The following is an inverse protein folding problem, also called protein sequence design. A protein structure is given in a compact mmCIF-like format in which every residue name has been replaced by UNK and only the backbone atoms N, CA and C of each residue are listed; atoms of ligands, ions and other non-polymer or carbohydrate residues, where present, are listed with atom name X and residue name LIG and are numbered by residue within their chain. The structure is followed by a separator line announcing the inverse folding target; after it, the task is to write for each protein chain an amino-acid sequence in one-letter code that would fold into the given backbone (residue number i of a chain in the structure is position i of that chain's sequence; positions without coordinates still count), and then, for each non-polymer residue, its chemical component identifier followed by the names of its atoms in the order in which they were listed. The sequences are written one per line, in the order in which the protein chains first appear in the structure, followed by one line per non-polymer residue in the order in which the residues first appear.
data_IF_662273629212
#
_entry.id   IF_662273629212
#
_cell.length_a   1.000
_cell.length_b   1.000
_cell.length_c   1.000
_cell.angle_alpha   90.00
_cell.angle_beta   90.00
_cell.angle_gamma   90.00
#
_symmetry.space_group_name_H-M   'P 1'
#
loop_
_entity.id
_entity.type
_entity.pdbx_description
1 polymer ?
#
# COMPACT_ATOMS: atom_id res chain seq x y z
N UNK A 1 -25.12 48.23 30.20
CA UNK A 1 -24.49 48.01 29.10
C UNK A 1 -23.18 46.93 30.09
N UNK A 2 -23.67 45.75 30.29
CA UNK A 2 -22.50 45.00 30.64
C UNK A 2 -22.54 43.55 29.39
N UNK A 3 -21.26 43.19 29.08
CA UNK A 3 -20.64 42.64 27.97
C UNK A 3 -20.76 41.11 29.02
N UNK A 4 -21.52 40.40 28.41
CA UNK A 4 -20.57 38.82 28.41
C UNK A 4 -20.18 38.50 27.01
N UNK A 5 -19.37 38.12 27.13
CA UNK A 5 -18.21 37.20 25.95
C UNK A 5 -19.16 35.93 26.15
N UNK A 6 -19.46 35.98 24.83
CA UNK A 6 -19.70 33.93 24.39
C UNK A 6 -18.42 33.47 24.17
N UNK A 7 -18.62 31.97 25.54
CA UNK A 7 -17.99 31.21 25.69
C UNK A 7 -18.08 30.59 24.40
N UNK A 8 -16.97 30.67 23.40
CA UNK A 8 -17.11 29.21 22.65
C UNK A 8 -16.39 28.30 23.46
N UNK A 9 -17.29 27.82 22.57
CA UNK A 9 -17.29 26.02 23.49
C UNK A 9 -16.21 25.22 22.84
N UNK A 10 -15.03 25.49 22.53
CA UNK A 10 -14.58 24.57 22.09
C UNK A 10 -14.56 23.11 22.35
N UNK A 11 -15.33 22.15 21.31
CA UNK A 11 -15.56 20.82 21.90
C UNK A 11 -14.01 19.99 21.40
N UNK A 12 -13.44 19.74 22.50
CA UNK A 12 -12.52 19.27 22.58
C UNK A 12 -13.21 17.59 22.03
N UNK A 13 -13.33 17.57 20.78
CA UNK A 13 -13.63 16.42 20.26
C UNK A 13 -12.04 15.17 20.87
N UNK A 14 -12.22 14.95 21.32
CA UNK A 14 -10.95 13.62 21.15
C UNK A 14 -10.84 13.09 20.22
N UNK A 15 -9.91 13.54 19.58
CA UNK A 15 -9.72 12.60 18.09
C UNK A 15 -8.79 11.41 18.64
N UNK A 16 -10.32 10.18 18.45
CA UNK A 16 -9.74 9.29 19.00
C UNK A 16 -9.00 8.94 17.35
N UNK A 17 -7.71 8.47 17.81
CA UNK A 17 -6.87 8.06 16.62
C UNK A 17 -7.22 6.31 16.44
N UNK A 18 -8.33 6.40 15.21
CA UNK A 18 -8.31 4.74 15.36
C UNK A 18 -7.12 4.62 14.32
N UNK A 19 -6.47 3.25 15.55
CA UNK A 19 -5.20 2.87 15.12
C UNK A 19 -5.41 1.65 13.95
N UNK A 20 -5.20 2.38 13.16
CA UNK A 20 -6.01 1.28 11.37
C UNK A 20 -5.32 0.39 11.85
N UNK A 21 -5.46 -1.11 12.25
CA UNK A 21 -4.30 -2.19 11.98
C UNK A 21 -4.72 -2.66 10.77
N UNK A 22 -3.74 -2.51 9.66
CA UNK A 22 -3.63 -3.03 8.04
C UNK A 22 -2.47 -2.10 7.38
N UNK A 23 -1.91 -2.87 6.32
CA UNK A 23 -1.39 -1.90 5.38
C UNK A 23 -2.25 -1.27 4.62
N UNK A 24 -1.21 -0.11 4.97
CA UNK A 24 -1.46 1.59 4.44
C UNK A 24 -1.24 1.72 3.00
N UNK A 25 -1.57 2.31 2.19
CA UNK A 25 -1.17 1.88 0.76
C UNK A 25 -1.57 3.67 0.48
N UNK A 26 -0.72 4.06 -1.05
CA UNK A 26 -0.88 5.16 -1.74
C UNK A 26 -2.24 5.35 -2.06
N UNK A 27 -2.84 6.30 -2.30
CA UNK A 27 -4.36 6.71 -2.92
C UNK A 27 -4.14 6.65 -4.70
N UNK A 28 -5.02 6.82 -5.65
CA UNK A 28 -5.27 6.98 -6.79
C UNK A 28 -3.58 7.63 -7.37
N UNK A 29 -3.21 7.23 -8.27
CA UNK A 29 -2.16 8.18 -8.91
C UNK A 29 -2.25 7.90 -10.72
N UNK A 30 -2.23 9.30 -11.31
CA UNK A 30 -2.28 9.48 -12.77
C UNK A 30 -0.83 10.00 -12.91
N UNK A 31 -0.32 9.48 -14.03
CA UNK A 31 0.76 9.64 -15.02
C UNK A 31 0.62 9.46 -16.58
N UNK A 32 1.60 10.40 -16.54
CA UNK A 32 1.58 10.04 -18.35
C UNK A 32 2.57 9.15 -18.25
N UNK A 33 1.86 8.45 -20.07
CA UNK A 33 2.81 7.64 -20.63
C UNK A 33 4.87 8.20 -20.63
N UNK A 34 5.56 7.21 -20.59
CA UNK A 34 6.85 7.18 -20.71
C UNK A 34 7.31 7.49 -18.87
N UNK A 35 6.36 8.31 -18.11
CA UNK A 35 7.29 8.82 -16.78
C UNK A 35 7.28 7.69 -16.05
N UNK A 36 7.76 7.66 -14.56
CA UNK A 36 7.96 6.88 -13.56
C UNK A 36 6.73 6.66 -12.57
N UNK A 37 5.91 5.62 -11.83
CA UNK A 37 5.24 5.69 -10.58
C UNK A 37 5.98 4.65 -9.50
N UNK A 38 5.67 5.47 -8.95
CA UNK A 38 5.96 4.46 -7.32
C UNK A 38 4.38 4.24 -5.97
N UNK A 39 4.68 2.90 -6.15
CA UNK A 39 3.16 3.18 -4.73
C UNK A 39 3.77 2.85 -3.55
N UNK A 40 3.40 3.04 -2.28
CA UNK A 40 3.89 2.86 -1.15
C UNK A 40 2.86 1.44 -0.78
N UNK A 41 3.46 0.42 0.19
CA UNK A 41 2.72 0.08 0.85
C UNK A 41 3.48 -0.04 2.66
N UNK A 42 3.05 0.38 3.30
CA UNK A 42 3.28 0.78 5.06
C UNK A 42 2.80 -0.42 5.96
N UNK A 43 3.35 -0.38 7.05
CA UNK A 43 2.72 -1.09 7.99
C UNK A 43 2.95 -2.47 7.63
N UNK A 44 3.91 -2.75 6.86
CA UNK A 44 4.88 -4.56 6.64
C UNK A 44 5.42 -5.13 7.89
N UNK A 45 5.38 -4.41 9.08
CA UNK A 45 5.59 -4.56 10.19
C UNK A 45 5.34 -5.82 10.82
N UNK A 46 3.73 -6.10 10.89
CA UNK A 46 2.99 -6.81 10.97
C UNK A 46 2.45 -8.04 9.80
N UNK A 47 3.36 -8.20 9.11
CA UNK A 47 3.39 -9.03 7.79
C UNK A 47 4.68 -11.11 8.63
N UNK A 48 4.49 -10.67 9.33
CA UNK A 48 4.72 -12.02 10.27
C UNK A 48 6.25 -11.98 9.92
N UNK A 49 7.27 -11.17 9.41
CA UNK A 49 8.59 -11.03 8.79
C UNK A 49 9.25 -11.75 7.39
N UNK A 50 8.06 -12.24 6.82
CA UNK A 50 8.39 -12.91 5.72
C UNK A 50 8.34 -12.13 4.41
N UNK A 51 7.36 -11.99 3.72
CA UNK A 51 7.47 -11.10 2.38
C UNK A 51 5.68 -9.88 2.44
N UNK A 52 5.79 -9.35 1.30
CA UNK A 52 4.89 -8.61 0.60
C UNK A 52 4.58 -9.13 -0.93
N UNK A 53 3.94 -9.56 -1.15
CA UNK A 53 2.99 -9.59 -2.36
C UNK A 53 2.27 -8.56 -3.33
N UNK A 54 2.42 -8.54 -4.62
CA UNK A 54 1.87 -7.27 -5.28
C UNK A 54 1.34 -7.26 -6.26
N UNK A 55 -0.12 -7.06 -6.20
CA UNK A 55 -1.02 -7.54 -7.38
C UNK A 55 -1.57 -6.68 -8.19
N UNK A 56 -1.99 -6.80 -9.53
CA UNK A 56 -2.45 -6.02 -10.27
C UNK A 56 -4.34 -6.33 -10.65
N UNK A 57 -5.05 -5.71 -10.43
CA UNK A 57 -6.01 -5.50 -10.83
C UNK A 57 -6.44 -5.02 -12.22
N UNK A 58 -6.51 -4.97 -13.22
CA UNK A 58 -7.68 -4.60 -14.17
C UNK A 58 -9.02 -3.81 -14.29
N UNK A 59 -10.04 -3.37 -14.15
CA UNK A 59 -11.34 -3.48 -13.77
C UNK A 59 -12.11 -4.80 -14.53
N UNK A 60 -12.03 -5.48 -15.43
CA UNK A 60 -12.22 -6.46 -15.99
C UNK A 60 -11.49 -8.23 -15.76
N UNK A 61 -10.94 -7.90 -15.19
CA UNK A 61 -9.96 -8.98 -15.17
C UNK A 61 -9.65 -9.27 -13.35
N UNK A 62 -9.22 -10.49 -13.28
CA UNK A 62 -9.07 -11.11 -11.61
C UNK A 62 -7.51 -10.28 -11.09
N UNK A 63 -7.22 -10.45 -9.79
CA UNK A 63 -6.08 -9.93 -9.10
C UNK A 63 -5.05 -11.12 -10.25
N UNK A 64 -4.05 -10.21 -10.64
CA UNK A 64 -3.02 -11.37 -11.42
C UNK A 64 -1.68 -10.65 -10.30
N UNK A 65 -0.73 -11.31 -10.05
CA UNK A 65 0.47 -11.68 -8.91
C UNK A 65 1.24 -10.84 -9.80
N UNK A 66 2.25 -9.50 -9.36
CA UNK A 66 3.26 -9.34 -10.10
C UNK A 66 4.42 -9.64 -9.65
N UNK A 67 4.97 -9.87 -7.92
CA UNK A 67 6.02 -9.86 -7.86
C UNK A 67 5.91 -10.05 -6.08
N UNK A 68 6.58 -10.83 -5.38
CA UNK A 68 6.48 -10.21 -3.89
C UNK A 68 8.33 -9.81 -3.59
N UNK A 69 8.44 -9.41 -2.45
CA UNK A 69 9.51 -8.56 -2.07
C UNK A 69 9.41 -8.95 -0.33
N UNK A 70 10.72 -9.71 -0.10
CA UNK A 70 11.27 -10.05 1.32
C UNK A 70 11.50 -8.72 1.96
N UNK A 71 10.91 -8.76 3.35
CA UNK A 71 11.06 -7.69 4.30
C UNK A 71 12.39 -7.52 4.51
N UNK A 72 13.01 -6.47 3.88
CA UNK A 72 14.94 -6.28 3.89
C UNK A 72 15.65 -6.73 3.17
N UNK A 73 14.59 -7.29 2.41
CA UNK A 73 15.63 -8.44 0.85
C UNK A 73 15.28 -7.89 -0.39
N UNK A 74 15.58 -8.88 -1.38
CA UNK A 74 15.50 -8.16 -3.24
C UNK A 74 13.56 -8.81 -3.11
N UNK A 75 12.97 -8.15 -4.60
CA UNK A 75 12.13 -8.70 -5.24
C UNK A 75 12.42 -9.98 -5.85
N UNK A 76 11.14 -10.85 -6.04
CA UNK A 76 11.12 -11.91 -7.05
C UNK A 76 10.17 -11.83 -7.47
N UNK A 77 10.34 -12.30 -8.93
CA UNK A 77 9.27 -12.23 -10.19
C UNK A 77 8.56 -13.58 -10.65
N UNK A 78 8.46 -14.62 -9.82
CA UNK A 78 8.04 -15.76 -10.29
C UNK A 78 6.32 -16.47 -10.53
N UNK A 79 5.99 -14.89 -10.73
CA UNK A 79 4.22 -14.94 -11.66
C UNK A 79 4.18 -14.96 -12.74
N UNK A 80 5.18 -15.15 -13.76
CA UNK A 80 5.34 -15.06 -15.29
C UNK A 80 4.02 -13.87 -15.63
N UNK A 81 4.18 -12.68 -14.85
CA UNK A 81 3.46 -11.70 -15.50
C UNK A 81 3.43 -11.48 -16.44
N UNK A 82 3.15 -10.92 -17.80
CA UNK A 82 3.22 -10.34 -18.77
C UNK A 82 4.36 -8.88 -19.05
N UNK A 83 3.57 -8.11 -18.30
CA UNK A 83 4.40 -7.09 -18.03
C UNK A 83 5.71 -7.00 -16.92
N UNK A 84 6.03 -7.80 -16.49
CA UNK A 84 7.21 -8.26 -15.25
C UNK A 84 8.49 -7.38 -15.03
N UNK A 85 8.81 -7.48 -16.60
CA UNK A 85 10.13 -6.39 -16.59
C UNK A 85 9.67 -5.02 -16.55
N UNK A 86 8.28 -4.16 -16.67
CA UNK A 86 8.20 -3.26 -16.23
C UNK A 86 7.88 -2.30 -14.36
N UNK A 87 8.23 -3.45 -14.12
CA UNK A 87 7.69 -3.92 -12.23
C UNK A 87 9.07 -3.48 -11.99
N UNK A 88 8.88 -3.15 -10.65
CA UNK A 88 10.58 -3.35 -9.40
C UNK A 88 9.75 -2.97 -8.31
N UNK A 89 10.66 -3.54 -7.49
CA UNK A 89 9.80 -3.28 -5.92
C UNK A 89 10.81 -2.98 -4.89
N UNK A 90 10.98 -2.16 -3.52
CA UNK A 90 12.04 -1.99 -2.88
C UNK A 90 11.79 -1.15 -1.59
N UNK A 91 12.51 -2.48 -0.55
CA UNK A 91 12.59 -1.40 0.56
C UNK A 91 12.44 -0.32 0.91
N UNK A 92 11.22 0.24 1.87
CA UNK A 92 11.14 1.62 2.51
C UNK A 92 11.06 1.62 4.02
N UNK A 93 11.27 2.76 4.60
CA UNK A 93 11.26 2.53 5.90
C UNK A 93 9.59 2.33 6.35
N UNK A 94 9.82 0.92 7.30
CA UNK A 94 8.14 1.02 7.21
C UNK A 94 7.54 0.03 6.95
N UNK A 95 7.80 -0.16 5.67
CA UNK A 95 7.16 -0.89 3.81
C UNK A 95 7.67 -1.19 3.30
N UNK A 96 7.44 -1.62 2.00
CA UNK A 96 7.91 -1.63 0.39
C UNK A 96 7.44 -0.78 -0.61
N UNK A 97 7.91 -0.33 -1.60
CA UNK A 97 7.20 0.36 -2.45
C UNK A 97 7.21 -0.39 -3.93
N UNK A 98 6.55 -0.09 -4.95
CA UNK A 98 6.34 -0.99 -6.39
C UNK A 98 6.44 0.25 -7.07
N UNK A 99 7.43 -0.19 -7.85
CA UNK A 99 7.58 1.13 -9.12
C UNK A 99 7.21 0.40 -10.32
N UNK A 100 6.69 1.35 -11.24
CA UNK A 100 6.50 1.21 -12.79
C UNK A 100 7.67 2.48 -12.90
N UNK A 101 8.29 1.48 -14.28
CA UNK A 101 9.14 2.94 -15.45
C UNK A 101 8.46 2.48 -16.57
N UNK A 102 8.43 3.62 -17.19
CA UNK A 102 7.74 3.63 -18.60
C UNK A 102 6.60 3.23 -18.73
N UNK A 103 5.36 3.89 -18.08
CA UNK A 103 4.04 3.95 -17.70
C UNK A 103 3.69 3.84 -19.25
N UNK A 104 2.72 3.56 -18.88
CA UNK A 104 1.71 2.83 -20.87
C UNK A 104 0.18 2.86 -20.12
N UNK A 105 -0.62 2.72 -20.94
CA UNK A 105 -2.17 2.17 -21.04
C UNK A 105 -2.96 1.06 -20.54
N UNK A 106 -1.55 0.10 -20.78
CA UNK A 106 -1.85 -1.23 -20.64
C UNK A 106 -1.65 -1.60 -18.59
N UNK A 107 -0.75 -0.20 -18.22
CA UNK A 107 -0.57 -0.45 -16.55
C UNK A 107 -1.56 0.46 -16.09
N UNK A 108 -2.62 0.69 -17.02
CA UNK A 108 -3.76 1.39 -16.34
C UNK A 108 -4.82 0.26 -15.30
N UNK A 109 -4.65 0.06 -14.32
CA UNK A 109 -5.20 -0.54 -13.17
C UNK A 109 -5.10 -0.14 -11.32
N UNK A 110 -5.85 -0.98 -11.01
CA UNK A 110 -5.63 -0.62 -9.00
C UNK A 110 -4.39 -1.97 -8.87
N UNK A 111 -3.59 -1.35 -7.97
CA UNK A 111 -2.53 -2.34 -7.12
C UNK A 111 -2.54 -2.39 -6.13
N UNK A 112 -2.25 -3.53 -5.27
CA UNK A 112 -2.76 -3.97 -4.34
C UNK A 112 -1.57 -4.88 -3.42
N UNK A 113 -1.26 -3.65 -2.52
CA UNK A 113 0.17 -5.06 -1.65
C UNK A 113 -0.77 -5.80 -0.50
N UNK A 114 -0.05 -6.91 -0.22
CA UNK A 114 -0.63 -8.10 0.97
C UNK A 114 0.40 -8.70 1.37
N UNK A 115 0.11 -9.38 2.69
CA UNK A 115 1.13 -9.86 3.22
C UNK A 115 0.35 -11.40 4.63
N UNK A 116 1.25 -12.38 4.92
CA UNK A 116 0.49 -13.27 5.71
C UNK A 116 0.86 -12.77 7.16
N UNK A 117 -0.18 -12.47 8.17
CA UNK A 117 0.03 -11.95 9.49
C UNK A 117 0.37 -13.09 10.05
N UNK A 118 1.23 -13.10 11.14
CA UNK A 118 1.76 -14.35 11.65
C UNK A 118 0.47 -14.31 13.16
N UNK A 119 -0.37 -15.33 12.71
CA UNK A 119 -1.54 -15.18 14.03
C UNK A 119 -0.94 -16.29 15.16
N UNK A 120 -1.10 -15.50 16.56
CA UNK A 120 -1.34 -16.39 17.60
C UNK A 120 -2.34 -17.05 17.42
N UNK A 121 -2.47 -18.61 17.07
CA UNK A 121 -3.66 -18.95 17.36
C UNK A 121 -4.06 -18.81 18.99
N UNK A 122 -4.87 -17.95 19.42
CA UNK A 122 -5.43 -18.09 20.75
C UNK A 122 -7.17 -18.42 19.96
N UNK A 123 -6.64 -19.65 20.88
CA UNK A 123 -7.81 -20.60 21.19
C UNK A 123 -8.43 -20.06 22.40
N UNK A 124 -9.82 -19.46 22.15
CA UNK A 124 -10.88 -18.96 22.54
C UNK A 124 -11.61 -20.01 23.60
#
# INVERSE_FOLDING_TARGET
MLFLPAAALCWLGSGECFHQSGLVQDLTLTRRKGESVSFSCGGTDQCGGYAVAWYQKKDTETFRAILYIYIGGSPEKLYNHPQQDDFSAENIQNGCSLKIKNVRDDHSASYYCGCRKSGSHSEK
#
